data_IF_505223441560
#
_entry.id   IF_505223441560
#
_cell.length_a   1.000
_cell.length_b   1.000
_cell.length_c   1.000
_cell.angle_alpha   90.00
_cell.angle_beta   90.00
_cell.angle_gamma   90.00
#
_symmetry.space_group_name_H-M   'P 1'
#
loop_
_entity.id
_entity.type
_entity.pdbx_description
1 polymer ?
#
# COMPACT_ATOMS: atom_id res chain seq x y z
N UNK A 1 9.39 2.30 -13.94
CA UNK A 1 9.21 2.60 -12.21
C UNK A 1 7.83 2.94 -12.24
N UNK A 2 7.28 1.87 -11.28
CA UNK A 2 5.96 2.35 -9.84
C UNK A 2 6.27 2.76 -8.66
N UNK A 3 5.98 3.55 -8.70
CA UNK A 3 6.28 4.96 -7.30
C UNK A 3 5.20 3.90 -5.96
N UNK A 4 5.44 3.88 -5.19
CA UNK A 4 4.38 2.96 -4.34
C UNK A 4 3.20 4.34 -3.85
N UNK A 5 2.54 3.61 -3.38
CA UNK A 5 1.11 4.50 -2.85
C UNK A 5 1.10 5.75 -2.48
N UNK A 6 0.92 6.80 -2.66
CA UNK A 6 0.55 7.77 -2.21
C UNK A 6 -1.00 7.52 -1.16
N UNK A 7 -1.07 8.39 -0.30
CA UNK A 7 -2.21 8.31 0.59
C UNK A 7 -3.20 8.14 0.31
N UNK A 8 -4.01 8.77 -0.83
CA UNK A 8 -5.02 8.69 -1.68
C UNK A 8 -4.98 7.40 -2.35
N UNK A 9 -4.21 6.79 -2.71
CA UNK A 9 -3.97 5.45 -3.52
C UNK A 9 -3.65 4.13 -2.35
N UNK A 10 -3.61 4.58 -0.85
CA UNK A 10 -3.40 3.48 -0.18
C UNK A 10 -4.80 3.15 0.46
N UNK A 11 -5.52 4.52 0.33
CA UNK A 11 -7.09 4.63 1.09
C UNK A 11 -7.54 3.67 0.10
N UNK A 12 -8.01 3.64 -1.42
CA UNK A 12 -8.11 3.34 -2.17
C UNK A 12 -8.26 1.66 -2.25
N UNK A 13 -6.47 1.27 -2.20
CA UNK A 13 -6.61 0.39 -1.82
C UNK A 13 -6.68 -0.85 -0.37
N UNK A 14 -6.82 0.41 0.58
CA UNK A 14 -7.72 -0.53 1.95
C UNK A 14 -9.37 -0.43 1.46
N UNK A 15 -9.81 0.15 0.93
CA UNK A 15 -11.13 -0.23 0.66
C UNK A 15 -11.25 -1.42 -0.41
N UNK A 16 -10.63 -1.48 -1.21
CA UNK A 16 -10.29 -2.78 -1.90
C UNK A 16 -10.41 -3.73 -1.44
N UNK A 17 -9.56 -4.09 -0.24
CA UNK A 17 -9.39 -5.00 0.40
C UNK A 17 -10.51 -5.15 1.43
N UNK A 18 -11.09 -4.10 1.86
CA UNK A 18 -11.87 -4.18 2.98
C UNK A 18 -13.46 -4.20 2.56
N UNK A 19 -13.75 -4.72 1.03
CA UNK A 19 -14.83 -4.66 0.47
C UNK A 19 -15.86 -5.42 0.53
N UNK A 20 -15.42 -6.95 0.92
CA UNK A 20 -15.82 -8.10 1.57
C UNK A 20 -16.05 -8.35 3.27
N UNK A 21 -15.14 -7.22 3.78
CA UNK A 21 -14.88 -7.27 4.94
C UNK A 21 -15.89 -7.02 6.04
N UNK A 22 -17.15 -7.53 7.34
CA UNK A 22 -17.55 -6.64 7.53
C UNK A 22 -16.70 -5.37 8.95
N UNK A 23 -16.81 -4.54 8.48
CA UNK A 23 -16.66 -3.57 9.00
C UNK A 23 -17.00 -2.61 10.40
N UNK A 24 -16.75 -2.56 11.44
CA UNK A 24 -17.95 -1.73 12.22
C UNK A 24 -17.39 -0.17 12.50
N UNK A 25 -17.87 0.41 13.11
CA UNK A 25 -18.72 1.94 13.16
C UNK A 25 -17.17 2.51 13.19
N UNK A 26 -16.40 1.90 14.07
CA UNK A 26 -15.34 2.80 14.25
C UNK A 26 -14.33 2.46 13.56
N UNK A 27 -14.57 1.33 12.60
CA UNK A 27 -13.03 1.31 11.47
C UNK A 27 -12.78 2.63 10.48
N UNK A 28 -11.63 3.32 10.91
CA UNK A 28 -11.58 4.20 10.16
C UNK A 28 -10.61 4.00 9.38
N UNK A 29 -10.75 3.92 8.01
CA UNK A 29 -9.83 3.64 6.90
C UNK A 29 -9.03 4.96 6.45
N UNK A 30 -9.28 6.11 6.50
CA UNK A 30 -8.93 7.24 6.36
C UNK A 30 -7.62 7.28 7.27
N UNK A 31 -7.83 6.89 8.75
CA UNK A 31 -6.73 6.98 9.57
C UNK A 31 -5.24 5.94 9.01
N UNK A 32 -6.21 4.83 8.84
CA UNK A 32 -5.12 3.50 8.75
C UNK A 32 -4.34 4.22 7.06
N UNK A 33 -4.85 4.62 6.22
CA UNK A 33 -4.33 5.36 5.24
C UNK A 33 -3.48 6.35 5.92
N UNK A 34 -3.52 7.14 7.17
CA UNK A 34 -2.45 8.08 7.14
C UNK A 34 -1.13 7.61 7.94
N UNK A 35 -1.43 6.00 8.80
CA UNK A 35 -0.49 5.34 9.85
C UNK A 35 0.33 4.22 8.69
N UNK A 36 0.20 4.41 8.17
CA UNK A 36 0.80 3.38 6.85
C UNK A 36 1.66 3.92 5.81
N UNK A 37 1.96 5.12 6.13
CA UNK A 37 3.01 5.48 4.97
C UNK A 37 4.39 4.42 4.98
N UNK A 38 4.78 4.62 3.20
CA UNK A 38 6.06 3.75 3.01
C UNK A 38 5.16 1.95 2.87
N UNK A 39 3.68 1.71 3.35
CA UNK A 39 3.50 0.73 2.83
C UNK A 39 3.09 1.02 1.14
N UNK A 40 3.57 -0.74 0.77
CA UNK A 40 3.21 -1.34 -1.14
C UNK A 40 1.47 -1.96 -0.43
N UNK A 41 1.39 -1.87 -1.70
CA UNK A 41 0.02 -2.88 -1.87
C UNK A 41 0.13 -4.39 -1.11
N UNK A 42 0.89 -5.03 -1.41
CA UNK A 42 1.22 -5.97 -0.53
C UNK A 42 0.60 -6.31 1.02
N UNK A 43 1.33 -5.03 1.48
CA UNK A 43 1.53 -4.62 2.42
C UNK A 43 0.16 -4.23 3.25
N UNK A 44 -0.39 -3.00 2.55
CA UNK A 44 -1.73 -3.00 2.95
C UNK A 44 -2.86 -4.32 2.94
N UNK A 45 -2.32 -5.26 1.32
CA UNK A 45 -3.52 -6.27 2.12
C UNK A 45 -2.99 -7.32 3.40
N UNK A 46 -1.73 -7.53 3.45
CA UNK A 46 -1.71 -7.82 4.90
C UNK A 46 -2.33 -7.41 5.92
N UNK A 47 -2.27 -6.67 6.16
CA UNK A 47 -2.40 -5.74 7.07
C UNK A 47 -4.07 -5.71 7.19
N UNK A 48 -4.51 -5.51 6.75
CA UNK A 48 -6.03 -5.94 6.55
C UNK A 48 -6.88 -7.41 6.55
N UNK A 49 -5.69 -8.62 6.16
CA UNK A 49 -6.12 -9.49 6.78
C UNK A 49 -5.71 -10.06 7.97
N UNK A 50 -4.51 -9.66 8.61
CA UNK A 50 -4.05 -9.78 9.97
C UNK A 50 -5.17 -9.10 10.76
N UNK A 51 -6.20 -8.46 10.69
CA UNK A 51 -7.28 -7.37 11.18
C UNK A 51 -8.30 -8.45 11.65
N UNK A 52 -8.52 -8.52 10.47
CA UNK A 52 -9.42 -9.84 10.01
C UNK A 52 -9.45 -11.18 10.66
N UNK A 53 -8.01 -11.68 11.25
CA UNK A 53 -7.42 -12.70 11.86
C UNK A 53 -7.80 -12.56 13.21
N UNK A 54 -7.37 -10.80 13.76
CA UNK A 54 -7.53 -10.78 15.16
C UNK A 54 -8.50 -10.77 15.72
N UNK A 55 -9.75 -10.14 14.58
CA UNK A 55 -11.40 -10.35 15.23
C UNK A 55 -11.65 -11.68 15.14
N UNK A 56 -10.99 -13.00 14.36
CA UNK A 56 -11.56 -13.88 14.67
C UNK A 56 -11.30 -14.72 15.62
N UNK A 57 -9.75 -14.30 16.02
CA UNK A 57 -9.11 -14.62 17.32
C UNK A 57 -9.59 -14.23 18.65
N UNK A 58 -10.33 -13.05 18.90
CA UNK A 58 -10.52 -12.86 19.76
C UNK A 58 -11.77 -13.20 20.38
N UNK A 59 -12.77 -13.17 18.73
CA UNK A 59 -13.86 -14.16 18.95
C UNK A 59 -14.33 -14.70 17.96
N UNK A 60 -14.75 -16.14 17.89
CA UNK A 60 -14.99 -17.07 16.49
C UNK A 60 -16.45 -16.63 15.77
N UNK A 61 -17.14 -15.81 16.73
CA UNK A 61 -18.63 -15.52 16.35
C UNK A 61 -18.53 -13.72 16.10
N UNK A 62 -17.06 -13.29 15.75
CA UNK A 62 -16.96 -11.69 15.94
C UNK A 62 -18.02 -11.26 14.33
N UNK A 63 -18.79 -10.41 14.40
CA UNK A 63 -19.49 -10.05 13.32
C UNK A 63 -18.79 -9.10 12.53
N UNK A 64 -17.84 -8.40 13.12
CA UNK A 64 -17.36 -7.06 12.26
C UNK A 64 -16.02 -7.00 12.74
N UNK A 65 -15.15 -6.02 12.18
CA UNK A 65 -13.75 -6.07 12.38
C UNK A 65 -14.01 -4.33 12.98
N UNK A 66 -13.36 -4.37 13.94
CA UNK A 66 -13.22 -2.56 14.73
C UNK A 66 -11.83 -2.23 14.56
N UNK A 67 -11.58 -0.88 14.65
CA UNK A 67 -10.31 -0.43 14.80
C UNK A 67 -9.73 -0.98 15.52
N UNK A 68 -9.35 -1.38 16.62
CA UNK A 68 -8.68 -1.93 17.76
C UNK A 68 -7.88 -2.78 17.14
N UNK A 69 -8.78 -3.60 16.25
CA UNK A 69 -7.80 -4.89 15.62
C UNK A 69 -6.60 -4.51 13.79
N UNK A 70 -7.00 -3.07 13.69
CA UNK A 70 -6.31 -2.88 13.07
C UNK A 70 -5.37 -2.13 13.57
N UNK A 71 -5.33 -1.27 14.54
CA UNK A 71 -4.30 -1.18 15.77
C UNK A 71 -3.26 -1.89 15.59
N UNK A 72 -3.76 -3.25 16.30
CA UNK A 72 -2.90 -4.43 16.58
C UNK A 72 -2.45 -4.63 15.37
N UNK A 73 -2.94 -5.18 14.32
CA UNK A 73 -2.60 -5.52 12.96
C UNK A 73 -1.40 -4.37 12.89
N UNK A 74 -1.47 -3.08 12.90
CA UNK A 74 -0.27 -2.33 12.65
C UNK A 74 0.82 -2.22 13.44
N UNK A 75 0.76 -3.05 14.72
CA UNK A 75 1.86 -2.99 15.35
C UNK A 75 2.65 -4.74 15.08
N UNK A 76 2.03 -5.32 14.16
CA UNK A 76 2.78 -6.77 13.73
C UNK A 76 3.29 -6.71 12.09
N UNK A 77 2.68 -5.79 11.57
CA UNK A 77 2.85 -5.41 9.97
C UNK A 77 3.52 -4.39 9.71
N UNK A 78 5.06 -4.26 9.35
CA UNK A 78 5.65 -3.14 8.87
C UNK A 78 5.70 -3.12 7.54
N UNK A 79 6.25 -1.63 7.15
CA UNK A 79 6.35 -1.61 5.68
C UNK A 79 7.47 -2.14 5.51
N UNK A 80 7.17 -2.50 3.93
CA UNK A 80 8.70 -2.95 3.45
C UNK A 80 9.59 -2.39 2.48
N UNK A 81 9.28 -1.25 1.92
CA UNK A 81 10.11 -0.56 1.75
C UNK A 81 10.29 0.46 2.43
N UNK A 82 12.06 0.33 2.77
CA UNK A 82 12.62 0.95 3.31
C UNK A 82 13.59 2.33 2.80
N UNK A 83 13.83 3.33 3.46
CA UNK A 83 14.05 4.82 2.90
C UNK A 83 15.42 4.38 1.66
N UNK A 84 16.45 3.53 2.14
CA UNK A 84 17.19 3.20 1.27
C UNK A 84 17.01 2.87 -0.40
N UNK A 85 15.55 1.41 0.14
CA UNK A 85 15.17 1.12 -1.28
C UNK A 85 14.37 2.37 -2.44
N UNK A 86 13.52 2.56 -1.46
CA UNK A 86 13.18 4.30 -1.78
C UNK A 86 14.29 4.79 -3.11
N UNK A 87 15.18 5.42 -2.03
CA UNK A 87 16.66 6.65 -2.58
C UNK A 87 17.10 5.85 -3.94
N UNK A 88 17.23 4.31 -3.98
CA UNK A 88 17.74 3.43 -4.49
C UNK A 88 16.51 3.19 -6.19
N UNK A 89 15.72 3.38 -5.91
CA UNK A 89 14.79 2.97 -7.21
C UNK A 89 14.43 4.44 -7.73
N UNK A 90 14.41 5.51 -7.12
CA UNK A 90 14.17 7.11 -7.43
C UNK A 90 15.81 7.11 -8.48
N UNK A 91 16.46 7.60 -8.09
CA UNK A 91 18.54 7.29 -8.56
C UNK A 91 18.50 6.10 -9.62
N UNK A 92 17.79 5.35 -9.76
CA UNK A 92 17.65 4.23 -10.86
C UNK A 92 16.64 5.11 -11.82
N UNK A 93 15.22 5.36 -11.66
CA UNK A 93 14.54 5.79 -12.36
C UNK A 93 14.95 7.15 -13.17
N UNK A 94 15.50 8.10 -12.85
CA UNK A 94 16.19 9.44 -13.38
C UNK A 94 17.28 8.28 -14.47
N UNK A 95 18.08 7.70 -13.33
CA UNK A 95 19.50 7.30 -14.77
C UNK A 95 18.76 6.53 -15.95
N UNK A 96 18.15 5.62 -15.64
CA UNK A 96 16.91 5.22 -16.73
C UNK A 96 16.67 6.03 -17.69
N UNK A 97 16.02 6.84 -16.86
CA UNK A 97 15.10 8.23 -18.02
C UNK A 97 16.10 8.82 -18.63
N UNK A 98 17.41 9.54 -18.65
CA UNK A 98 18.72 9.83 -19.22
C UNK A 98 18.89 9.23 -20.48
N UNK A 99 19.01 7.69 -19.67
CA UNK A 99 19.39 6.59 -20.87
C UNK A 99 18.57 6.41 -22.23
N UNK A 100 17.14 6.54 -21.67
CA UNK A 100 16.30 6.63 -23.08
C UNK A 100 16.04 7.45 -23.97
N UNK A 101 16.54 8.57 -23.07
CA UNK A 101 16.10 10.02 -23.86
C UNK A 101 17.91 9.96 -24.84
N UNK A 102 18.44 9.41 -24.94
CA UNK A 102 19.89 8.94 -25.64
C UNK A 102 20.01 8.36 -26.41
N UNK A 103 18.68 7.35 -26.74
CA UNK A 103 19.16 6.56 -27.81
C UNK A 103 17.58 6.46 -28.93
N UNK A 104 16.45 7.98 -28.45
CA UNK A 104 15.64 8.10 -29.58
C UNK A 104 16.38 8.67 -30.66
N UNK A 105 17.09 8.15 -31.88
CA UNK A 105 17.61 8.86 -33.26
C UNK A 105 16.25 9.17 -33.96
N UNK A 106 15.95 10.08 -34.22
CA UNK A 106 14.20 10.86 -34.76
C UNK A 106 14.48 9.53 -36.33
N UNK A 107 13.93 8.47 -36.59
CA UNK A 107 13.24 8.03 -37.60
C UNK A 107 12.27 8.92 -38.55
N UNK A 108 13.46 9.89 -39.42
CA UNK A 108 13.18 10.69 -40.07
C UNK A 108 12.26 10.16 -41.42
N UNK A 109 10.70 9.96 -41.30
CA UNK A 109 10.21 9.82 -42.86
C UNK A 109 10.56 11.14 -43.57
N UNK A 110 11.63 10.90 -44.34
CA UNK A 110 11.43 11.77 -45.79
C UNK A 110 11.01 10.73 -46.71
N UNK A 111 9.89 10.83 -47.50
CA UNK A 111 9.46 10.69 -48.61
C UNK A 111 9.06 9.10 -48.81
#
# INVERSE_FOLDING_TARGET
YVPPPDRAARLEILKVHTRHMPLAEDADLERIADATEGYTGSDLALLVREAGMLAMRENVNAEKVCMRHFEEALKKVRPSLTPEMLKFYESWAERSRKMLQGRVSPISFYV
#
